data_IF_662836660550
#
_entry.id   IF_662836660550
#
_cell.length_a   1.000
_cell.length_b   1.000
_cell.length_c   1.000
_cell.angle_alpha   90.00
_cell.angle_beta   90.00
_cell.angle_gamma   90.00
#
_symmetry.space_group_name_H-M   'P 1'
#
loop_
_entity.id
_entity.type
_entity.pdbx_description
1 polymer ?
#
# COMPACT_ATOMS: atom_id res chain seq x y z
N UNK A 1 -89.65 22.91 -52.56
CA UNK A 1 -89.03 22.09 -51.65
C UNK A 1 -89.66 21.45 -50.28
N UNK A 2 -90.21 20.48 -50.31
CA UNK A 2 -91.02 19.87 -49.42
C UNK A 2 -90.38 20.03 -47.66
N UNK A 3 -91.15 20.25 -46.29
CA UNK A 3 -90.53 20.91 -45.54
C UNK A 3 -89.88 19.29 -44.81
N UNK A 4 -90.66 17.94 -45.17
CA UNK A 4 -90.49 16.90 -44.13
C UNK A 4 -88.60 16.79 -45.07
N UNK A 5 -88.80 17.35 -46.53
CA UNK A 5 -87.20 17.25 -47.03
C UNK A 5 -86.25 18.28 -46.29
N UNK A 6 -86.54 19.12 -45.55
CA UNK A 6 -85.63 20.29 -45.12
C UNK A 6 -85.32 19.70 -43.92
N UNK A 7 -86.22 19.17 -43.46
CA UNK A 7 -86.10 18.77 -41.68
C UNK A 7 -85.08 17.13 -41.93
N UNK A 8 -85.45 16.65 -42.96
CA UNK A 8 -84.39 15.37 -43.19
C UNK A 8 -83.12 15.97 -42.86
N UNK A 9 -83.16 16.79 -43.92
CA UNK A 9 -81.81 17.14 -44.54
C UNK A 9 -80.81 17.74 -43.25
N UNK A 10 -81.54 18.48 -42.40
CA UNK A 10 -80.97 19.14 -41.52
C UNK A 10 -80.51 18.00 -39.84
N UNK A 11 -81.49 16.46 -40.10
CA UNK A 11 -81.31 15.86 -39.34
C UNK A 11 -80.40 15.02 -39.48
N UNK A 12 -80.07 15.07 -40.74
CA UNK A 12 -78.35 13.97 -41.35
C UNK A 12 -77.05 14.82 -41.16
N UNK A 13 -77.29 16.55 -41.07
CA UNK A 13 -76.14 17.12 -41.33
C UNK A 13 -75.87 16.94 -39.39
N UNK A 14 -77.20 17.48 -38.30
CA UNK A 14 -76.42 17.02 -37.08
C UNK A 14 -75.84 15.87 -36.63
N UNK A 15 -76.35 14.63 -37.18
CA UNK A 15 -76.27 13.58 -36.63
C UNK A 15 -74.62 13.11 -37.62
N UNK A 16 -74.55 13.72 -38.52
CA UNK A 16 -73.16 13.18 -39.12
C UNK A 16 -72.23 14.48 -38.53
N UNK A 17 -72.33 15.55 -37.86
CA UNK A 17 -71.69 16.46 -37.69
C UNK A 17 -71.49 15.69 -35.83
N UNK A 18 -72.44 15.41 -35.16
CA UNK A 18 -72.22 14.57 -34.01
C UNK A 18 -71.24 13.58 -33.99
N UNK A 19 -71.42 12.51 -35.14
CA UNK A 19 -70.59 11.22 -35.28
C UNK A 19 -69.31 11.66 -35.48
N UNK A 20 -68.63 13.49 -35.80
CA UNK A 20 -67.64 13.35 -36.28
C UNK A 20 -66.82 14.18 -34.95
N UNK A 21 -68.25 14.50 -34.31
CA UNK A 21 -67.49 15.33 -33.08
C UNK A 21 -67.10 14.49 -32.04
N UNK A 22 -67.70 13.21 -32.30
CA UNK A 22 -67.22 11.96 -30.73
C UNK A 22 -66.46 11.37 -31.35
N UNK A 23 -66.24 11.11 -32.37
CA UNK A 23 -65.16 10.18 -33.15
C UNK A 23 -63.64 10.74 -33.17
N UNK A 24 -63.58 12.02 -33.01
CA UNK A 24 -62.41 13.06 -32.78
C UNK A 24 -61.82 13.09 -31.09
N UNK A 25 -63.12 12.86 -30.17
CA UNK A 25 -62.90 12.92 -28.93
C UNK A 25 -62.10 11.59 -28.49
N UNK A 26 -63.39 10.76 -29.16
CA UNK A 26 -62.51 9.38 -28.79
C UNK A 26 -61.39 8.92 -29.34
N UNK A 27 -61.64 9.68 -29.99
CA UNK A 27 -59.52 9.34 -31.10
C UNK A 27 -58.69 10.09 -29.75
N UNK A 28 -58.79 10.99 -29.47
CA UNK A 28 -57.79 11.99 -28.77
C UNK A 28 -57.89 11.62 -27.28
N UNK A 29 -58.81 10.63 -26.45
CA UNK A 29 -58.72 10.47 -25.31
C UNK A 29 -58.21 8.98 -25.28
N UNK A 30 -58.26 7.82 -26.67
CA UNK A 30 -57.35 6.92 -26.71
C UNK A 30 -56.30 7.05 -26.96
N UNK A 31 -55.57 8.52 -27.56
CA UNK A 31 -53.96 8.99 -28.17
C UNK A 31 -53.64 9.02 -26.54
N UNK A 32 -53.72 9.58 -25.63
CA UNK A 32 -54.06 10.21 -24.59
C UNK A 32 -53.83 9.43 -23.39
N UNK A 33 -54.33 8.03 -23.53
CA UNK A 33 -54.43 6.99 -22.50
C UNK A 33 -53.40 5.96 -22.88
N UNK A 34 -52.99 5.89 -24.14
CA UNK A 34 -51.53 5.49 -24.98
C UNK A 34 -50.48 5.74 -24.60
N UNK A 35 -50.45 7.11 -24.12
CA UNK A 35 -49.41 7.74 -23.91
C UNK A 35 -49.02 7.58 -22.40
N UNK A 36 -50.28 7.79 -21.59
CA UNK A 36 -50.91 7.52 -20.11
C UNK A 36 -50.02 5.96 -19.66
N UNK A 37 -50.21 5.23 -20.47
CA UNK A 37 -49.68 3.64 -20.04
C UNK A 37 -48.33 3.65 -19.83
N UNK A 38 -47.74 4.33 -21.34
CA UNK A 38 -46.14 4.49 -20.70
C UNK A 38 -45.74 5.66 -20.17
N UNK A 39 -46.02 4.78 -18.46
CA UNK A 39 -45.82 5.83 -17.32
C UNK A 39 -44.22 6.22 -17.33
N UNK A 40 -43.05 5.67 -18.09
CA UNK A 40 -42.18 6.14 -18.62
C UNK A 40 -41.38 6.65 -19.41
N UNK A 41 -41.79 8.05 -19.61
CA UNK A 41 -40.57 8.58 -20.97
C UNK A 41 -40.09 8.79 -20.96
N UNK A 42 -39.72 8.48 -22.82
CA UNK A 42 -38.07 8.43 -23.03
C UNK A 42 -36.89 9.38 -22.51
N UNK A 43 -37.56 10.16 -21.64
CA UNK A 43 -36.51 11.39 -21.50
C UNK A 43 -36.16 10.73 -19.97
N UNK A 44 -37.48 9.87 -18.93
CA UNK A 44 -36.98 9.60 -17.81
C UNK A 44 -36.24 8.07 -18.06
N UNK A 45 -36.40 7.68 -19.44
CA UNK A 45 -35.13 6.31 -19.38
C UNK A 45 -33.84 7.04 -19.63
N UNK A 46 -34.08 8.28 -20.28
CA UNK A 46 -32.27 8.75 -21.02
C UNK A 46 -31.71 9.33 -19.38
N UNK A 47 -32.47 10.05 -18.92
CA UNK A 47 -32.45 10.35 -17.32
C UNK A 47 -31.76 9.16 -16.47
N UNK A 48 -32.90 8.52 -16.37
CA UNK A 48 -31.88 6.82 -15.25
C UNK A 48 -31.12 6.20 -16.51
N UNK A 49 -30.63 6.10 -17.38
CA UNK A 49 -29.93 5.28 -17.98
C UNK A 49 -28.31 6.53 -17.87
N UNK A 50 -28.40 7.62 -17.88
CA UNK A 50 -26.98 9.03 -17.40
C UNK A 50 -26.86 8.25 -15.92
N UNK A 51 -28.09 8.38 -14.84
CA UNK A 51 -27.35 8.34 -13.76
C UNK A 51 -26.90 6.82 -13.70
N UNK A 52 -27.14 5.71 -13.75
CA UNK A 52 -26.57 4.44 -13.67
C UNK A 52 -25.16 4.35 -14.62
N UNK A 53 -25.22 4.84 -15.80
CA UNK A 53 -23.54 5.20 -16.27
C UNK A 53 -22.58 6.28 -15.38
N UNK A 54 -23.03 6.93 -14.50
CA UNK A 54 -22.29 7.97 -13.53
C UNK A 54 -22.16 6.47 -12.26
N UNK A 55 -23.30 5.99 -11.83
CA UNK A 55 -23.05 5.15 -10.90
C UNK A 55 -22.05 4.34 -10.90
N UNK A 56 -21.93 3.44 -12.25
CA UNK A 56 -20.94 2.40 -12.66
C UNK A 56 -19.95 2.87 -13.16
N UNK A 57 -19.53 4.20 -13.49
CA UNK A 57 -18.30 5.13 -13.70
C UNK A 57 -18.08 5.48 -12.05
N UNK A 58 -18.60 5.89 -10.75
CA UNK A 58 -17.93 6.18 -9.77
C UNK A 58 -17.61 4.82 -9.35
N UNK A 59 -18.20 3.53 -9.04
CA UNK A 59 -18.17 2.33 -8.69
C UNK A 59 -17.02 1.43 -9.52
N UNK A 60 -16.81 1.82 -10.51
CA UNK A 60 -15.21 1.55 -11.24
C UNK A 60 -14.27 1.95 -10.52
N UNK A 61 -14.47 3.35 -10.44
CA UNK A 61 -13.32 4.30 -9.32
C UNK A 61 -13.37 4.05 -8.02
N UNK A 62 -14.20 3.94 -7.02
CA UNK A 62 -14.12 3.26 -6.23
C UNK A 62 -13.17 1.98 -6.01
N UNK A 63 -13.71 0.80 -7.00
CA UNK A 63 -13.17 -0.27 -7.51
C UNK A 63 -11.24 -0.49 -7.31
N UNK A 64 -11.30 0.20 -8.13
CA UNK A 64 -9.82 0.67 -8.67
C UNK A 64 -9.21 1.13 -7.44
N UNK A 65 -10.01 2.33 -6.69
CA UNK A 65 -9.01 3.01 -5.43
C UNK A 65 -9.20 1.58 -4.13
N UNK A 66 -9.77 0.97 -3.83
CA UNK A 66 -10.03 -0.22 -2.99
C UNK A 66 -8.89 -1.22 -3.30
N UNK A 67 -8.61 -1.68 -4.87
CA UNK A 67 -7.79 -2.80 -4.91
C UNK A 67 -6.77 -2.12 -4.88
N UNK A 68 -6.15 -1.01 -5.50
CA UNK A 68 -4.70 0.03 -5.53
C UNK A 68 -4.42 0.19 -3.53
N UNK A 69 -5.51 0.90 -2.65
CA UNK A 69 -5.10 1.04 -1.30
C UNK A 69 -4.56 -1.00 -1.00
N UNK A 70 -5.52 -1.81 -1.20
CA UNK A 70 -5.15 -3.64 -1.04
C UNK A 70 -3.96 -3.73 -1.57
N UNK A 71 -3.31 -3.53 -2.70
CA UNK A 71 -1.84 -3.54 -3.17
C UNK A 71 -1.27 -2.94 -2.98
N UNK A 72 -0.80 -1.69 -2.32
CA UNK A 72 0.01 -0.97 -1.14
C UNK A 72 0.12 -1.38 0.09
N UNK A 73 -0.86 -2.28 0.42
CA UNK A 73 -0.95 -2.82 2.07
C UNK A 73 0.09 -4.03 1.79
N UNK A 74 -0.44 -4.92 0.96
CA UNK A 74 -0.02 -6.15 0.67
C UNK A 74 2.25 -5.33 0.37
N UNK A 75 2.35 -4.38 -0.67
CA UNK A 75 3.50 -4.57 -1.32
C UNK A 75 4.30 -3.40 0.35
N UNK A 76 3.72 -2.82 1.12
CA UNK A 76 4.30 -1.95 2.03
C UNK A 76 4.52 -3.28 3.06
N UNK A 77 4.24 -4.36 3.55
CA UNK A 77 4.74 -5.71 4.35
C UNK A 77 5.78 -5.77 3.89
N UNK A 78 6.05 -6.41 2.48
CA UNK A 78 6.65 -6.84 1.97
C UNK A 78 8.22 -5.96 2.29
N UNK A 79 8.11 -4.63 1.39
CA UNK A 79 9.00 -3.43 1.57
C UNK A 79 9.67 -3.23 2.99
N UNK A 80 9.08 -3.57 4.05
CA UNK A 80 9.02 -3.62 5.62
C UNK A 80 10.44 -4.56 5.69
N UNK A 81 9.77 -6.14 5.31
CA UNK A 81 10.17 -7.29 5.99
C UNK A 81 11.76 -6.81 4.58
N UNK A 82 12.14 -6.59 3.41
CA UNK A 82 13.48 -6.53 2.83
C UNK A 82 13.77 -5.53 3.42
N UNK A 83 13.95 -4.37 3.94
CA UNK A 83 13.94 -3.39 4.38
C UNK A 83 14.84 -3.46 5.95
N UNK A 84 14.43 -4.12 6.54
CA UNK A 84 14.54 -4.73 8.14
C UNK A 84 16.06 -5.74 7.77
N UNK A 85 15.23 -6.81 6.72
CA UNK A 85 16.40 -7.98 6.69
C UNK A 85 17.66 -7.24 5.97
N UNK A 86 17.35 -6.47 5.14
CA UNK A 86 18.62 -5.74 4.80
C UNK A 86 19.51 -5.09 6.05
N UNK A 87 18.76 -4.14 6.47
CA UNK A 87 19.58 -4.06 7.58
C UNK A 87 20.37 -4.58 8.37
N UNK A 88 19.89 -5.55 9.16
CA UNK A 88 20.31 -6.88 10.02
C UNK A 88 21.29 -7.32 9.47
N UNK A 89 20.85 -7.90 8.09
CA UNK A 89 22.16 -8.48 7.58
C UNK A 89 23.04 -8.03 7.55
N UNK A 90 23.39 -6.35 6.89
CA UNK A 90 24.10 -5.46 6.96
C UNK A 90 25.39 -6.31 8.04
N UNK A 91 25.09 -6.05 9.39
CA UNK A 91 25.97 -6.45 10.95
C UNK A 91 26.27 -7.96 10.71
N UNK A 92 25.90 -8.93 9.44
CA UNK A 92 26.44 -9.98 9.19
C UNK A 92 27.29 -10.35 8.07
N UNK A 93 27.88 -9.22 7.45
CA UNK A 93 28.41 -9.15 6.68
C UNK A 93 29.84 -8.51 6.66
N UNK A 94 29.94 -8.11 7.84
CA UNK A 94 31.32 -7.43 8.22
C UNK A 94 32.70 -8.37 8.21
N UNK A 95 32.01 -10.48 7.79
CA UNK A 95 33.09 -11.00 7.67
C UNK A 95 33.85 -10.97 6.29
N UNK A 96 33.07 -9.89 5.15
CA UNK A 96 33.91 -9.79 4.64
C UNK A 96 34.82 -7.98 4.35
N UNK A 97 34.52 -7.78 5.55
CA UNK A 97 35.40 -6.65 5.36
C UNK A 97 37.08 -6.54 5.60
N UNK A 98 37.55 -6.14 4.87
CA UNK A 98 39.04 -6.12 5.03
C UNK A 98 39.27 -5.05 5.98
N UNK A 99 38.98 -5.58 7.72
CA UNK A 99 39.15 -4.20 8.86
C UNK A 99 40.60 -3.86 8.57
N UNK A 100 41.55 -3.94 7.42
CA UNK A 100 42.75 -3.24 7.65
C UNK A 100 42.85 -2.24 6.66
N UNK A 101 41.66 -2.16 5.79
CA UNK A 101 41.37 -0.79 5.00
C UNK A 101 40.23 0.16 5.57
N UNK A 102 40.58 1.74 5.67
CA UNK A 102 40.08 2.29 5.94
C UNK A 102 38.72 2.57 4.99
N UNK A 103 39.11 2.74 3.91
CA UNK A 103 38.04 3.14 3.08
C UNK A 103 36.84 1.78 3.28
N UNK A 104 37.33 0.16 3.55
CA UNK A 104 36.33 -0.51 3.42
C UNK A 104 35.74 -0.23 4.56
N UNK A 105 36.25 -0.21 5.74
CA UNK A 105 36.01 0.43 6.89
C UNK A 105 34.74 1.58 7.01
N UNK A 106 34.96 2.98 5.87
CA UNK A 106 34.23 3.86 6.20
C UNK A 106 32.99 3.41 5.04
N UNK A 107 32.93 2.85 4.15
CA UNK A 107 32.14 2.21 3.08
C UNK A 107 30.76 1.32 3.87
N UNK A 108 31.48 0.39 4.47
CA UNK A 108 30.67 -0.22 5.66
C UNK A 108 29.74 0.85 6.08
N UNK A 109 30.05 1.38 7.12
CA UNK A 109 29.60 2.94 8.03
C UNK A 109 28.27 2.98 7.46
N UNK A 110 28.52 3.66 6.11
CA UNK A 110 27.80 3.76 5.10
C UNK A 110 27.03 3.14 4.83
N UNK A 111 27.24 1.59 4.57
CA UNK A 111 26.51 1.10 4.23
C UNK A 111 25.08 0.62 5.39
N UNK A 112 25.49 0.82 6.55
CA UNK A 112 24.34 0.40 7.63
C UNK A 112 24.13 1.72 7.64
N UNK A 113 24.22 2.78 7.90
CA UNK A 113 23.79 4.22 7.94
C UNK A 113 22.70 4.50 6.24
N UNK A 114 22.97 3.70 5.75
CA UNK A 114 21.70 3.95 4.62
C UNK A 114 20.64 3.04 4.70
N UNK A 115 21.28 1.53 5.02
CA UNK A 115 19.87 0.75 4.93
C UNK A 115 18.98 0.73 6.14
N UNK A 116 19.82 1.51 7.15
CA UNK A 116 19.10 2.20 8.53
C UNK A 116 18.06 3.09 8.44
N UNK A 117 18.45 3.90 7.54
CA UNK A 117 17.62 5.07 7.01
C UNK A 117 16.46 4.12 6.03
N UNK A 118 16.66 3.03 5.07
CA UNK A 118 15.64 2.56 4.59
C UNK A 118 14.79 1.95 5.08
N UNK A 119 15.33 1.38 6.43
CA UNK A 119 14.18 0.41 7.10
C UNK A 119 13.53 1.82 7.90
N UNK A 120 14.01 2.58 8.65
CA UNK A 120 13.05 3.85 9.07
C UNK A 120 12.12 4.01 8.19
N UNK A 121 12.45 4.72 7.01
CA UNK A 121 11.16 5.24 5.66
C UNK A 121 9.83 4.18 5.61
N UNK A 122 10.74 2.99 5.64
CA UNK A 122 9.64 1.58 5.22
C UNK A 122 8.87 1.49 6.78
N UNK A 123 9.38 1.42 7.62
CA UNK A 123 8.61 1.39 9.06
C UNK A 123 7.54 2.39 8.73
N UNK A 124 7.66 3.87 9.09
CA UNK A 124 6.66 4.70 8.67
C UNK A 124 5.44 4.67 7.69
N UNK A 125 6.14 3.73 6.27
CA UNK A 125 5.24 3.44 5.54
C UNK A 125 4.27 2.62 6.01
N UNK A 126 4.88 1.11 6.89
CA UNK A 126 4.20 0.16 7.11
C UNK A 126 2.97 0.81 8.15
N UNK A 127 3.14 1.90 9.22
CA UNK A 127 2.31 2.33 10.12
C UNK A 127 1.23 3.53 9.37
N UNK A 128 1.64 3.75 8.56
CA UNK A 128 0.68 4.33 7.12
C UNK A 128 -0.71 3.47 6.73
N UNK A 129 -0.26 2.67 6.29
CA UNK A 129 -0.98 1.26 5.10
C UNK A 129 -1.72 0.39 6.49
N UNK A 130 -1.02 0.05 7.59
CA UNK A 130 -1.43 -0.86 8.18
C UNK A 130 -1.76 -0.56 9.40
N UNK A 131 -2.97 -0.82 9.88
CA UNK A 131 -3.88 0.25 10.77
C UNK A 131 -3.65 -1.44 12.13
N UNK A 132 -3.65 -2.89 11.41
CA UNK A 132 -2.96 -3.59 12.79
C UNK A 132 -2.19 -3.29 13.59
N UNK A 133 -2.84 -2.76 14.98
CA UNK A 133 -2.04 -2.20 15.75
C UNK A 133 -0.76 -3.17 16.68
N UNK A 134 -1.09 -4.57 16.89
CA UNK A 134 -0.30 -5.94 16.99
C UNK A 134 0.66 -6.02 16.20
N UNK A 135 0.49 -5.74 14.98
CA UNK A 135 1.55 -5.92 13.77
C UNK A 135 2.37 -4.75 13.85
N UNK A 136 1.77 -3.48 14.06
CA UNK A 136 2.62 -2.44 14.27
C UNK A 136 3.58 -2.46 15.29
N UNK A 137 3.19 -2.85 16.98
CA UNK A 137 4.20 -3.17 17.92
C UNK A 137 4.83 -4.00 17.54
N UNK A 138 4.58 -5.17 16.91
CA UNK A 138 6.07 -6.03 16.75
C UNK A 138 7.07 -5.52 15.51
N UNK A 139 6.29 -4.65 14.58
CA UNK A 139 7.40 -4.14 13.12
C UNK A 139 8.19 -3.22 14.72
N UNK A 140 7.71 -2.30 15.33
CA UNK A 140 8.63 -1.66 16.27
C UNK A 140 9.52 -2.34 17.24
N UNK A 141 9.03 -3.26 17.66
CA UNK A 141 10.00 -4.32 18.58
C UNK A 141 10.97 -4.74 17.73
N UNK A 142 10.64 -5.15 16.32
CA UNK A 142 12.01 -5.60 15.77
C UNK A 142 13.18 -4.25 15.37
N UNK A 143 12.62 -3.40 15.56
CA UNK A 143 13.58 -1.96 15.15
C UNK A 143 14.11 -1.65 16.25
N UNK A 144 13.63 -1.85 17.82
CA UNK A 144 14.54 -1.60 18.54
C UNK A 144 15.61 -2.46 18.96
N UNK A 145 15.04 -4.66 18.75
CA UNK A 145 15.99 -5.48 18.58
C UNK A 145 17.42 -5.03 17.72
N UNK A 146 16.63 -4.38 16.20
CA UNK A 146 18.03 -3.94 15.27
C UNK A 146 18.71 -3.06 15.63
N UNK A 147 18.44 -1.90 16.85
CA UNK A 147 18.84 -0.44 17.23
C UNK A 147 19.69 -0.85 18.20
N UNK A 148 19.97 -2.40 18.90
CA UNK A 148 20.74 -2.82 19.64
C UNK A 148 21.89 -2.83 18.90
N UNK A 149 21.69 -3.10 17.85
CA UNK A 149 23.20 -3.77 16.71
C UNK A 149 23.78 -2.31 16.81
N UNK A 150 23.67 -1.57 16.87
CA UNK A 150 23.90 0.05 16.33
C UNK A 150 25.05 0.34 17.33
N UNK A 151 24.99 -0.35 18.79
CA UNK A 151 26.26 -0.71 19.67
C UNK A 151 27.35 -1.15 19.04
N UNK A 152 27.45 -2.30 18.34
CA UNK A 152 28.60 -2.89 16.99
C UNK A 152 29.15 -1.92 16.10
N UNK A 153 28.56 -0.94 15.59
CA UNK A 153 29.05 0.35 14.62
C UNK A 153 30.26 1.07 15.49
N UNK A 154 29.84 1.32 16.53
CA UNK A 154 30.99 2.20 17.49
C UNK A 154 32.00 1.62 17.21
N UNK A 155 31.84 -0.32 17.70
CA UNK A 155 33.42 -0.81 17.61
C UNK A 155 33.98 -1.26 16.42
N UNK A 156 33.45 -0.88 15.29
CA UNK A 156 33.80 -0.77 13.43
C UNK A 156 34.44 0.69 13.81
N UNK A 157 33.93 2.01 14.49
CA UNK A 157 34.56 2.73 14.16
C UNK A 157 36.08 3.18 14.79
N UNK A 158 35.76 2.33 16.05
CA UNK A 158 37.40 2.44 16.79
C UNK A 158 38.17 1.50 16.08
N UNK A 159 38.05 0.85 14.76
CA UNK A 159 38.99 0.65 14.03
C UNK A 159 40.30 1.05 13.30
N UNK A 160 39.57 2.11 12.96
CA UNK A 160 39.48 3.57 11.86
C UNK A 160 40.87 3.63 12.79
N UNK A 161 40.70 4.35 13.66
CA UNK A 161 41.75 4.98 14.31
C UNK A 161 43.16 4.01 14.42
N UNK A 162 42.80 3.20 14.56
CA UNK A 162 44.06 2.04 14.98
C UNK A 162 44.44 1.52 13.68
N UNK A 163 44.00 1.69 12.54
CA UNK A 163 44.60 1.72 11.57
C UNK A 163 45.61 2.58 10.63
N UNK A 164 45.43 3.58 11.71
CA UNK A 164 46.19 4.95 11.33
C UNK A 164 47.15 4.76 12.23
N UNK A 165 47.23 4.62 13.04
CA UNK A 165 48.37 4.40 13.99
C UNK A 165 49.21 3.17 13.99
N UNK A 166 49.22 2.32 13.35
CA UNK A 166 49.35 1.00 12.46
C UNK A 166 50.16 1.62 11.40
N UNK A 167 50.12 1.85 10.52
CA UNK A 167 50.61 2.82 9.96
C UNK A 167 51.21 4.13 10.04
N UNK A 168 50.96 4.36 11.24
CA UNK A 168 52.30 5.65 11.69
C UNK A 168 53.39 5.21 11.32
N UNK A 169 54.21 6.05 12.11
CA UNK A 169 56.30 6.47 12.47
C UNK A 169 56.32 5.88 13.57
N UNK A 170 55.03 5.98 14.35
CA UNK A 170 54.87 5.62 16.19
C UNK A 170 54.96 4.25 15.74
N UNK A 171 54.09 3.20 15.44
CA UNK A 171 54.15 1.64 15.57
C UNK A 171 55.47 1.07 14.81
N UNK A 172 56.73 1.79 14.84
CA UNK A 172 58.37 1.48 13.93
C UNK A 172 58.31 0.11 14.98
N UNK A 173 57.84 0.62 16.22
CA UNK A 173 58.36 0.11 17.44
C UNK A 173 57.77 -1.18 17.97
N UNK A 174 58.26 -2.55 17.46
CA UNK A 174 58.16 -3.93 17.43
C UNK A 174 56.66 -4.13 18.47
N UNK A 175 57.10 -3.74 19.82
CA UNK A 175 56.14 -3.51 21.15
C UNK A 175 54.83 -2.93 20.96
N UNK A 176 55.08 -1.68 20.37
CA UNK A 176 54.11 -0.56 20.23
C UNK A 176 52.83 -1.03 19.07
N UNK A 177 53.45 -2.09 18.25
CA UNK A 177 52.88 -2.32 16.78
C UNK A 177 52.00 -3.89 17.43
N UNK A 178 52.49 -4.88 18.21
CA UNK A 178 51.98 -5.95 18.99
C UNK A 178 50.97 -5.54 19.69
N UNK A 179 50.92 -4.42 20.94
CA UNK A 179 49.93 -3.93 21.23
C UNK A 179 48.46 -3.11 20.69
N UNK A 180 49.34 -2.88 19.47
CA UNK A 180 47.79 -2.14 18.48
C UNK A 180 46.93 -3.30 18.27
N UNK A 181 48.20 -3.95 17.66
CA UNK A 181 47.51 -5.52 16.99
C UNK A 181 46.58 -6.03 17.65
N UNK A 182 47.26 -6.72 18.99
CA UNK A 182 46.20 -7.46 20.14
C UNK A 182 44.86 -6.69 20.61
N UNK A 183 44.33 -5.18 20.86
CA UNK A 183 43.75 -4.04 20.70
C UNK A 183 42.57 -4.09 19.89
N UNK A 184 43.04 -4.37 18.28
CA UNK A 184 41.83 -3.97 17.40
C UNK A 184 41.45 -5.96 17.33
N UNK A 185 42.08 -6.58 17.84
CA UNK A 185 41.93 -8.38 17.75
C UNK A 185 40.72 -8.33 19.29
N UNK A 186 40.81 -7.64 20.06
CA UNK A 186 39.74 -7.89 21.24
C UNK A 186 38.48 -7.23 20.48
N UNK A 187 39.10 -6.13 20.18
CA UNK A 187 37.54 -5.25 19.13
C UNK A 187 36.64 -6.00 18.88
N UNK A 188 37.56 -6.88 17.70
CA UNK A 188 37.03 -7.76 16.41
C UNK A 188 36.41 -9.38 17.29
N UNK A 189 36.73 -9.71 18.24
CA UNK A 189 36.32 -10.76 19.45
C UNK A 189 35.09 -10.02 19.88
N UNK A 190 35.04 -8.84 20.54
CA UNK A 190 33.77 -8.07 21.30
C UNK A 190 32.79 -7.80 20.70
N UNK A 191 33.32 -7.70 19.53
CA UNK A 191 31.98 -7.32 18.06
C UNK A 191 31.00 -9.13 17.93
N UNK A 192 32.17 -9.94 17.81
CA UNK A 192 31.33 -10.61 16.95
C UNK A 192 30.63 -11.40 18.12
N UNK A 193 30.94 -11.25 19.44
CA UNK A 193 30.35 -12.39 20.52
C UNK A 193 29.10 -11.03 20.94
N UNK A 194 29.06 -10.12 20.87
CA UNK A 194 27.86 -8.98 20.83
C UNK A 194 26.95 -9.39 19.78
N UNK A 195 27.63 -9.27 19.01
CA UNK A 195 26.47 -9.58 17.28
C UNK A 195 26.07 -11.01 17.84
N UNK A 196 26.72 -12.37 17.74
CA UNK A 196 25.95 -13.71 18.12
C UNK A 196 25.25 -13.70 18.99
N UNK A 197 25.13 -13.14 20.40
CA UNK A 197 24.65 -12.80 21.39
C UNK A 197 22.97 -12.22 21.07
N UNK A 198 22.91 -10.85 20.26
CA UNK A 198 22.09 -10.03 19.95
C UNK A 198 21.19 -10.85 18.75
N UNK A 199 21.97 -11.50 17.67
CA UNK A 199 21.18 -11.92 16.59
C UNK A 199 20.65 -13.25 16.98
N UNK A 200 20.66 -13.93 17.94
CA UNK A 200 19.74 -14.80 18.74
C UNK A 200 18.61 -14.55 19.09
N UNK A 201 18.11 -13.32 19.60
CA UNK A 201 17.16 -13.46 19.75
C UNK A 201 15.81 -12.48 18.68
N UNK A 202 16.77 -12.05 17.83
CA UNK A 202 16.04 -11.43 16.39
C UNK A 202 15.11 -12.53 15.45
N UNK A 203 15.72 -13.73 15.14
CA UNK A 203 14.60 -14.80 14.77
C UNK A 203 13.44 -15.30 15.43
N UNK A 204 13.13 -15.15 16.93
CA UNK A 204 11.67 -15.15 17.51
C UNK A 204 11.15 -14.46 16.57
N UNK A 205 11.35 -13.18 17.50
CA UNK A 205 10.07 -11.99 16.98
C UNK A 205 9.78 -11.74 15.40
N UNK A 206 11.29 -12.31 14.51
CA UNK A 206 10.75 -11.95 13.19
C UNK A 206 10.32 -13.13 12.50
N UNK A 207 10.21 -14.42 13.27
CA UNK A 207 9.45 -15.55 12.69
C UNK A 207 7.43 -15.14 13.37
N UNK A 208 6.85 -14.63 14.26
CA UNK A 208 6.67 -14.12 14.44
C UNK A 208 4.92 -13.03 13.67
N UNK A 209 6.16 -12.05 13.27
CA UNK A 209 6.08 -10.90 12.74
C UNK A 209 5.61 -11.60 10.99
N UNK A 210 6.88 -11.68 10.50
CA UNK A 210 6.01 -12.68 9.53
C UNK A 210 5.11 -13.53 9.32
N UNK A 211 4.72 -14.50 10.32
CA UNK A 211 3.63 -15.21 10.27
C UNK A 211 2.30 -14.37 9.84
N UNK A 212 2.11 -13.48 10.98
CA UNK A 212 1.14 -12.36 11.45
C UNK A 212 0.75 -11.59 9.76
N UNK A 213 2.08 -11.39 9.21
CA UNK A 213 2.38 -10.45 7.76
C UNK A 213 1.26 -11.71 6.64
N UNK A 214 2.26 -12.76 6.49
CA UNK A 214 1.05 -13.59 5.50
C UNK A 214 -0.33 -13.91 6.22
N UNK A 215 -0.59 -13.89 6.99
CA UNK A 215 -2.26 -14.06 7.56
C UNK A 215 -2.53 -13.01 7.19
N UNK A 216 -1.91 -11.82 7.44
CA UNK A 216 -2.57 -10.42 6.84
C UNK A 216 -2.91 -10.35 5.49
N UNK A 217 -1.88 -10.95 4.54
CA UNK A 217 -1.55 -10.77 3.18
C UNK A 217 -2.77 -11.92 2.76
N UNK A 218 -3.08 -12.90 3.06
CA UNK A 218 -4.14 -14.35 2.73
C UNK A 218 -5.22 -13.67 3.03
N UNK A 219 -5.71 -13.09 4.12
CA UNK A 219 -6.86 -12.18 4.51
C UNK A 219 -7.51 -11.52 3.14
N UNK A 220 -6.63 -10.60 2.80
CA UNK A 220 -6.79 -9.85 1.67
C UNK A 220 -7.12 -10.51 0.20
N UNK A 221 -6.64 -11.70 -0.08
CA UNK A 221 -6.94 -12.70 -0.84
C UNK A 221 -8.74 -13.23 -0.56
N UNK A 222 -9.11 -13.45 0.36
CA UNK A 222 -10.41 -14.00 0.51
C UNK A 222 -11.38 -12.70 0.07
N UNK A 223 -12.77 -13.15 -0.83
CA UNK A 223 -13.66 -12.52 -1.47
C UNK A 223 -14.59 -12.53 0.23
N UNK A 224 -14.68 -11.02 0.49
CA UNK A 224 -15.95 -10.76 1.38
C UNK A 224 -16.93 -11.07 0.92
N UNK A 225 -17.57 -12.12 1.41
CA UNK A 225 -19.14 -13.10 0.94
C UNK A 225 -19.98 -12.27 1.11
#
# INVERSE_FOLDING_TARGET
MDVNTIINVVAIILAVGNFICLYSISRKKAYNEEKGKNLATKEDIGNITNEIKSVESKFTILTNLHSGILSEERNTIIEFNEKYSLWVGSYMINWRLNSNNNIDVDEFSRILEKNQELCYISLSKFELFIEDEELNCLAQELIIKAAQLEGLRSIIEEIRPLNILLNSAEAQERKIQEELIKRKVEFLKSYNNQYTSLYREIPAILNVFQQKCRDRIYKLLKPEH
#
